data_IF_946571141490
#
_entry.id   IF_946571141490
#
_cell.length_a   1.000
_cell.length_b   1.000
_cell.length_c   1.000
_cell.angle_alpha   90.00
_cell.angle_beta   90.00
_cell.angle_gamma   90.00
#
_symmetry.space_group_name_H-M   'P 1'
#
loop_
_entity.id
_entity.type
_entity.pdbx_description
1 polymer ?
2 non-polymer ?
3 non-polymer ?
#
# COMPACT_ATOMS: atom_id res chain seq x y z
N UNK A 1 -12.47 13.52 -11.03
CA UNK A 1 -11.86 12.66 -9.99
C UNK A 1 -10.92 11.63 -10.58
N UNK A 2 -11.45 10.79 -11.48
CA UNK A 2 -10.64 9.75 -12.09
C UNK A 2 -10.06 10.21 -13.43
N UNK A 3 -8.74 10.19 -13.52
CA UNK A 3 -8.04 10.58 -14.74
C UNK A 3 -7.41 9.36 -15.39
N UNK A 4 -7.72 9.15 -16.67
CA UNK A 4 -7.19 8.01 -17.41
C UNK A 4 -5.85 8.38 -18.04
N UNK A 5 -4.77 7.82 -17.51
CA UNK A 5 -3.43 8.08 -18.03
C UNK A 5 -2.79 6.79 -18.53
N UNK A 6 -2.75 6.64 -19.84
CA UNK A 6 -2.18 5.46 -20.44
C UNK A 6 -3.04 4.24 -20.17
N UNK A 7 -2.59 3.41 -19.25
CA UNK A 7 -3.32 2.20 -18.91
C UNK A 7 -3.69 2.21 -17.43
N UNK A 8 -3.43 3.33 -16.76
CA UNK A 8 -3.73 3.46 -15.34
C UNK A 8 -4.69 4.61 -15.08
N UNK A 9 -5.26 4.63 -13.90
CA UNK A 9 -6.18 5.67 -13.50
C UNK A 9 -5.64 6.39 -12.27
N UNK A 10 -5.70 7.71 -12.28
CA UNK A 10 -5.21 8.51 -11.17
C UNK A 10 -6.34 9.39 -10.60
N UNK A 11 -6.50 9.34 -9.30
CA UNK A 11 -7.54 10.11 -8.64
C UNK A 11 -6.95 10.92 -7.48
N UNK A 12 -7.20 12.21 -7.47
CA UNK A 12 -6.70 13.08 -6.42
C UNK A 12 -7.55 12.96 -5.16
N UNK A 13 -6.93 12.58 -4.07
CA UNK A 13 -7.64 12.42 -2.80
C UNK A 13 -7.47 13.67 -1.96
N UNK A 14 -6.25 14.19 -1.95
CA UNK A 14 -5.92 15.38 -1.18
C UNK A 14 -4.97 16.26 -1.99
N UNK A 15 -4.75 17.51 -1.59
CA UNK A 15 -3.86 18.45 -2.30
C UNK A 15 -2.53 17.84 -2.68
N UNK A 16 -1.94 17.06 -1.79
CA UNK A 16 -0.64 16.43 -2.05
C UNK A 16 -0.72 14.91 -1.99
N UNK A 17 -1.94 14.38 -2.11
CA UNK A 17 -2.12 12.93 -2.05
C UNK A 17 -2.97 12.44 -3.23
N UNK A 18 -2.37 11.62 -4.07
CA UNK A 18 -3.05 11.06 -5.23
C UNK A 18 -3.12 9.54 -5.12
N UNK A 19 -4.15 8.97 -5.71
CA UNK A 19 -4.35 7.53 -5.70
C UNK A 19 -4.22 6.96 -7.11
N UNK A 20 -3.36 5.97 -7.28
CA UNK A 20 -3.18 5.36 -8.60
C UNK A 20 -3.86 4.00 -8.63
N UNK A 21 -4.28 3.58 -9.82
CA UNK A 21 -4.93 2.31 -9.98
C UNK A 21 -4.31 1.48 -11.10
N UNK A 22 -3.74 0.34 -10.74
CA UNK A 22 -3.12 -0.56 -11.71
C UNK A 22 -4.12 -1.65 -12.11
N UNK A 23 -3.98 -2.17 -13.33
CA UNK A 23 -4.89 -3.19 -13.82
C UNK A 23 -4.13 -4.39 -14.39
N UNK A 24 -4.54 -5.58 -13.98
CA UNK A 24 -3.92 -6.81 -14.46
C UNK A 24 -4.93 -7.62 -15.24
N UNK A 25 -4.54 -8.08 -16.43
CA UNK A 25 -5.42 -8.87 -17.26
C UNK A 25 -5.26 -10.34 -16.98
N UNK A 26 -6.29 -10.93 -16.38
CA UNK A 26 -6.29 -12.34 -16.06
C UNK A 26 -7.20 -13.09 -17.01
N UNK A 27 -6.64 -13.98 -17.85
CA UNK A 27 -7.42 -14.75 -18.83
C UNK A 27 -8.52 -15.58 -18.18
N UNK A 28 -9.75 -15.16 -18.36
CA UNK A 28 -10.88 -15.86 -17.80
C UNK A 28 -11.48 -15.15 -16.61
N UNK A 29 -10.81 -14.12 -16.12
CA UNK A 29 -11.29 -13.36 -14.96
C UNK A 29 -11.61 -11.93 -15.35
N UNK A 30 -10.64 -11.24 -15.93
CA UNK A 30 -10.85 -9.87 -16.31
C UNK A 30 -9.69 -8.97 -15.93
N UNK A 31 -9.99 -7.78 -15.47
CA UNK A 31 -8.96 -6.83 -15.08
C UNK A 31 -8.98 -6.58 -13.58
N UNK A 32 -7.94 -7.02 -12.89
CA UNK A 32 -7.84 -6.85 -11.45
C UNK A 32 -7.32 -5.45 -11.13
N UNK A 33 -8.07 -4.71 -10.33
CA UNK A 33 -7.69 -3.35 -9.96
C UNK A 33 -6.93 -3.31 -8.64
N UNK A 34 -5.80 -2.62 -8.66
CA UNK A 34 -4.97 -2.47 -7.46
C UNK A 34 -4.65 -0.98 -7.27
N UNK A 35 -5.04 -0.44 -6.13
CA UNK A 35 -4.81 0.97 -5.83
C UNK A 35 -3.53 1.20 -5.07
N UNK A 36 -2.96 2.38 -5.25
CA UNK A 36 -1.74 2.79 -4.58
C UNK A 36 -1.81 4.26 -4.20
N UNK A 37 -0.75 4.78 -3.60
CA UNK A 37 -0.75 6.19 -3.19
C UNK A 37 0.51 6.95 -3.61
N UNK A 38 0.32 8.21 -3.92
CA UNK A 38 1.40 9.10 -4.30
C UNK A 38 1.30 10.36 -3.46
N UNK A 39 2.28 10.61 -2.61
CA UNK A 39 2.25 11.77 -1.73
C UNK A 39 3.40 12.72 -2.05
N UNK A 40 3.07 14.00 -2.17
CA UNK A 40 4.08 15.02 -2.43
C UNK A 40 4.50 15.67 -1.12
N UNK A 41 5.80 15.67 -0.88
CA UNK A 41 6.34 16.27 0.33
C UNK A 41 7.23 17.46 -0.03
N UNK A 42 6.59 18.60 -0.23
CA UNK A 42 7.30 19.81 -0.58
C UNK A 42 7.90 19.76 -1.98
N UNK A 43 9.18 19.45 -2.06
CA UNK A 43 9.85 19.38 -3.34
C UNK A 43 10.20 17.95 -3.74
N UNK A 44 9.75 16.99 -2.95
CA UNK A 44 10.03 15.59 -3.24
C UNK A 44 8.75 14.78 -3.29
N UNK A 45 8.78 13.66 -3.99
CA UNK A 45 7.61 12.80 -4.12
C UNK A 45 7.85 11.47 -3.41
N UNK A 46 6.81 10.96 -2.76
CA UNK A 46 6.86 9.69 -2.06
C UNK A 46 5.77 8.78 -2.61
N UNK A 47 6.12 7.54 -2.93
CA UNK A 47 5.16 6.60 -3.48
C UNK A 47 4.95 5.40 -2.58
N UNK A 48 3.71 4.94 -2.50
CA UNK A 48 3.37 3.78 -1.70
C UNK A 48 2.90 2.65 -2.61
N UNK A 49 3.68 1.56 -2.62
CA UNK A 49 3.41 0.37 -3.43
C UNK A 49 3.67 0.65 -4.91
N UNK A 50 3.77 -0.43 -5.68
CA UNK A 50 4.00 -0.32 -7.11
C UNK A 50 2.81 -0.87 -7.88
N UNK A 51 2.96 -0.95 -9.20
CA UNK A 51 1.90 -1.47 -10.05
C UNK A 51 2.04 -2.97 -10.22
N UNK A 52 1.19 -3.56 -11.04
CA UNK A 52 1.22 -4.99 -11.30
C UNK A 52 2.48 -5.39 -12.06
N UNK A 53 2.95 -4.48 -12.90
CA UNK A 53 4.14 -4.71 -13.70
C UNK A 53 5.07 -3.51 -13.63
N UNK A 54 6.33 -3.71 -14.01
CA UNK A 54 7.31 -2.65 -14.02
C UNK A 54 6.93 -1.63 -15.05
N UNK A 55 6.32 -2.10 -16.13
CA UNK A 55 5.87 -1.22 -17.20
C UNK A 55 4.85 -0.22 -16.67
N UNK A 56 3.80 -0.73 -16.02
CA UNK A 56 2.76 0.11 -15.46
C UNK A 56 3.33 0.99 -14.35
N UNK A 57 4.32 0.47 -13.64
CA UNK A 57 4.97 1.21 -12.57
C UNK A 57 5.73 2.41 -13.15
N UNK A 58 6.35 2.20 -14.31
CA UNK A 58 7.08 3.27 -14.98
C UNK A 58 6.12 4.32 -15.50
N UNK A 59 4.93 3.89 -15.90
CA UNK A 59 3.90 4.80 -16.40
C UNK A 59 3.53 5.79 -15.30
N UNK A 60 3.54 5.30 -14.05
CA UNK A 60 3.22 6.13 -12.90
C UNK A 60 4.27 7.23 -12.74
N UNK A 61 5.53 6.86 -12.92
CA UNK A 61 6.63 7.82 -12.82
C UNK A 61 6.48 8.90 -13.87
N UNK A 62 5.99 8.52 -15.04
CA UNK A 62 5.77 9.46 -16.13
C UNK A 62 4.70 10.46 -15.76
N UNK A 63 3.66 9.98 -15.08
CA UNK A 63 2.58 10.84 -14.64
C UNK A 63 3.10 11.80 -13.57
N UNK A 64 3.94 11.27 -12.69
CA UNK A 64 4.54 12.05 -11.61
C UNK A 64 5.37 13.19 -12.18
N UNK A 65 6.22 12.85 -13.16
CA UNK A 65 7.08 13.84 -13.81
C UNK A 65 6.26 14.83 -14.64
N UNK A 66 5.03 14.46 -14.94
CA UNK A 66 4.16 15.30 -15.74
C UNK A 66 3.34 16.28 -14.90
N UNK A 67 2.57 15.74 -13.95
CA UNK A 67 1.71 16.57 -13.11
C UNK A 67 2.45 17.19 -11.93
N UNK A 68 3.36 16.44 -11.34
CA UNK A 68 4.11 16.95 -10.19
C UNK A 68 5.44 17.55 -10.61
N UNK A 69 6.11 16.87 -11.53
CA UNK A 69 7.41 17.30 -12.06
C UNK A 69 8.49 17.30 -10.97
N UNK A 70 8.26 16.52 -9.93
CA UNK A 70 9.20 16.43 -8.83
C UNK A 70 9.81 15.03 -8.78
N UNK A 71 10.99 14.88 -8.18
CA UNK A 71 11.67 13.59 -8.08
C UNK A 71 11.18 12.76 -6.90
N UNK A 72 11.16 11.45 -7.08
CA UNK A 72 10.72 10.53 -6.03
C UNK A 72 11.90 10.22 -5.11
N UNK A 73 11.74 10.52 -3.83
CA UNK A 73 12.79 10.28 -2.85
C UNK A 73 12.91 8.80 -2.50
N UNK A 74 11.78 8.17 -2.21
CA UNK A 74 11.79 6.77 -1.85
C UNK A 74 10.40 6.16 -2.07
N UNK A 75 10.35 4.84 -2.09
CA UNK A 75 9.10 4.12 -2.28
C UNK A 75 8.94 3.03 -1.23
N UNK A 76 7.78 2.96 -0.63
CA UNK A 76 7.50 1.97 0.40
C UNK A 76 6.39 1.03 -0.05
N UNK A 77 6.63 -0.28 0.06
CA UNK A 77 5.63 -1.26 -0.33
C UNK A 77 4.98 -1.89 0.91
N UNK A 78 3.80 -2.47 0.74
CA UNK A 78 3.08 -3.09 1.84
C UNK A 78 3.50 -4.53 2.12
N UNK A 79 3.33 -5.42 1.15
CA UNK A 79 3.68 -6.82 1.34
C UNK A 79 4.29 -7.44 0.10
N UNK A 80 5.00 -8.55 0.29
CA UNK A 80 5.67 -9.26 -0.79
C UNK A 80 4.70 -10.05 -1.67
N UNK A 81 4.10 -9.35 -2.63
CA UNK A 81 3.15 -9.95 -3.56
C UNK A 81 3.22 -9.20 -4.89
N UNK A 82 2.68 -9.79 -5.96
CA UNK A 82 2.73 -9.15 -7.27
C UNK A 82 1.67 -8.05 -7.35
N UNK A 83 0.69 -8.10 -6.45
CA UNK A 83 -0.38 -7.11 -6.45
C UNK A 83 0.07 -5.79 -5.82
N UNK A 84 1.31 -5.75 -5.32
CA UNK A 84 1.84 -4.53 -4.70
C UNK A 84 3.31 -4.33 -5.02
N UNK A 85 4.03 -5.43 -5.23
CA UNK A 85 5.46 -5.38 -5.55
C UNK A 85 5.72 -5.91 -6.96
N UNK A 86 4.94 -5.44 -7.91
CA UNK A 86 5.09 -5.89 -9.28
C UNK A 86 6.02 -5.01 -10.10
N UNK A 87 6.40 -3.86 -9.55
CA UNK A 87 7.29 -2.96 -10.24
C UNK A 87 8.46 -2.53 -9.40
N UNK A 88 9.20 -3.50 -8.91
CA UNK A 88 10.36 -3.24 -8.06
C UNK A 88 11.57 -2.89 -8.92
N UNK A 89 11.68 -3.51 -10.08
CA UNK A 89 12.80 -3.27 -10.98
C UNK A 89 12.75 -1.85 -11.52
N UNK A 90 11.53 -1.39 -11.80
CA UNK A 90 11.32 -0.03 -12.31
C UNK A 90 11.85 1.02 -11.33
N UNK A 91 11.59 0.81 -10.05
CA UNK A 91 12.05 1.74 -9.02
C UNK A 91 13.57 1.74 -8.94
N UNK A 92 14.14 0.55 -8.96
CA UNK A 92 15.60 0.40 -8.89
C UNK A 92 16.26 1.02 -10.12
N UNK A 93 15.66 0.82 -11.28
CA UNK A 93 16.19 1.35 -12.53
C UNK A 93 16.11 2.87 -12.56
N UNK A 94 15.20 3.43 -11.79
CA UNK A 94 15.03 4.88 -11.73
C UNK A 94 15.86 5.48 -10.60
N UNK A 95 16.49 4.63 -9.81
CA UNK A 95 17.31 5.11 -8.71
C UNK A 95 16.49 5.57 -7.53
N UNK A 96 15.44 4.81 -7.21
CA UNK A 96 14.57 5.13 -6.09
C UNK A 96 14.80 4.15 -4.95
N UNK A 97 14.99 4.68 -3.74
CA UNK A 97 15.22 3.87 -2.56
C UNK A 97 13.96 3.10 -2.17
N UNK A 98 14.04 1.79 -2.23
CA UNK A 98 12.92 0.93 -1.90
C UNK A 98 12.96 0.47 -0.45
N UNK A 99 11.87 0.70 0.27
CA UNK A 99 11.75 0.30 1.66
C UNK A 99 10.61 -0.70 1.82
N UNK A 100 10.87 -1.78 2.55
CA UNK A 100 9.86 -2.79 2.77
C UNK A 100 10.08 -3.49 4.11
N UNK A 101 9.06 -4.22 4.56
CA UNK A 101 9.14 -4.96 5.80
C UNK A 101 10.27 -5.98 5.71
N UNK A 102 10.99 -6.17 6.81
CA UNK A 102 12.10 -7.12 6.85
C UNK A 102 11.65 -8.51 6.39
N UNK A 103 10.42 -8.88 6.76
CA UNK A 103 9.88 -10.18 6.37
C UNK A 103 9.53 -10.20 4.90
N UNK A 104 9.06 -9.06 4.38
CA UNK A 104 8.68 -8.95 2.97
C UNK A 104 9.89 -9.21 2.08
N UNK A 105 11.04 -8.68 2.48
CA UNK A 105 12.27 -8.86 1.71
C UNK A 105 12.72 -10.31 1.75
N UNK A 106 12.32 -11.02 2.80
CA UNK A 106 12.68 -12.42 2.96
C UNK A 106 11.73 -13.32 2.15
N UNK A 107 10.47 -12.90 2.07
CA UNK A 107 9.47 -13.67 1.33
C UNK A 107 9.49 -13.34 -0.16
N UNK A 108 10.04 -12.18 -0.49
CA UNK A 108 10.14 -11.71 -1.87
C UNK A 108 10.72 -12.77 -2.82
N UNK A 109 11.93 -13.31 -2.57
CA UNK A 109 12.54 -14.34 -3.44
C UNK A 109 11.69 -15.59 -3.53
N UNK A 110 10.94 -15.89 -2.47
CA UNK A 110 10.09 -17.07 -2.43
C UNK A 110 8.89 -16.89 -3.37
N UNK A 111 8.27 -15.72 -3.32
CA UNK A 111 7.13 -15.42 -4.15
C UNK A 111 7.56 -15.15 -5.60
N UNK A 112 8.83 -14.78 -5.76
CA UNK A 112 9.34 -14.49 -7.08
C UNK A 112 9.31 -13.00 -7.37
N UNK A 113 9.50 -12.21 -6.34
CA UNK A 113 9.50 -10.76 -6.46
C UNK A 113 10.86 -10.21 -6.04
N UNK A 114 11.24 -9.08 -6.60
CA UNK A 114 12.53 -8.47 -6.28
C UNK A 114 12.48 -7.86 -4.88
N UNK A 115 13.50 -8.16 -4.08
CA UNK A 115 13.58 -7.64 -2.72
C UNK A 115 13.97 -6.17 -2.73
N UNK A 116 13.51 -5.43 -1.72
CA UNK A 116 13.81 -4.01 -1.61
C UNK A 116 15.23 -3.79 -1.16
N UNK A 117 15.73 -2.57 -1.35
CA UNK A 117 17.09 -2.23 -0.98
C UNK A 117 17.24 -2.11 0.54
N UNK A 118 16.17 -1.68 1.20
CA UNK A 118 16.20 -1.53 2.65
C UNK A 118 15.11 -2.35 3.32
N UNK A 119 15.31 -2.66 4.59
CA UNK A 119 14.36 -3.44 5.37
C UNK A 119 13.90 -2.66 6.60
N UNK A 120 12.61 -2.70 6.86
CA UNK A 120 12.02 -2.01 8.00
C UNK A 120 11.75 -2.96 9.15
N UNK A 121 12.18 -2.58 10.35
CA UNK A 121 11.94 -3.39 11.53
C UNK A 121 10.84 -2.76 12.38
N UNK A 122 10.01 -3.59 13.00
CA UNK A 122 8.91 -3.09 13.81
C UNK A 122 9.00 -3.56 15.24
N UNK A 123 8.60 -2.70 16.17
CA UNK A 123 8.62 -3.02 17.59
C UNK A 123 7.44 -3.92 17.94
N UNK A 124 7.36 -4.34 19.20
CA UNK A 124 6.28 -5.22 19.65
C UNK A 124 4.92 -4.53 19.54
N UNK A 125 4.92 -3.21 19.62
CA UNK A 125 3.69 -2.44 19.52
C UNK A 125 3.22 -2.34 18.06
N UNK A 126 4.11 -2.74 17.14
CA UNK A 126 3.77 -2.70 15.73
C UNK A 126 4.32 -1.49 15.00
N UNK A 127 4.88 -0.54 15.74
CA UNK A 127 5.41 0.66 15.11
C UNK A 127 6.82 0.43 14.57
N UNK A 128 7.08 0.99 13.39
CA UNK A 128 8.38 0.85 12.74
C UNK A 128 9.44 1.66 13.47
N UNK A 129 10.65 1.12 13.51
CA UNK A 129 11.78 1.78 14.15
C UNK A 129 12.23 2.97 13.30
N UNK A 130 12.29 4.17 13.91
CA UNK A 130 12.70 5.40 13.21
C UNK A 130 14.06 5.27 12.54
N UNK A 131 14.90 4.38 13.07
CA UNK A 131 16.22 4.16 12.53
C UNK A 131 16.14 3.48 11.16
N UNK A 132 15.23 2.52 11.03
CA UNK A 132 15.07 1.80 9.76
C UNK A 132 14.23 2.60 8.78
N UNK A 133 13.51 3.59 9.29
CA UNK A 133 12.66 4.43 8.46
C UNK A 133 13.07 5.90 8.59
N UNK A 134 14.19 6.29 7.97
CA UNK A 134 14.70 7.65 8.01
C UNK A 134 14.25 8.50 6.83
N UNK A 135 13.99 9.77 7.10
CA UNK A 135 13.56 10.73 6.08
C UNK A 135 12.25 10.30 5.42
N UNK A 136 11.40 9.63 6.18
CA UNK A 136 10.12 9.17 5.67
C UNK A 136 9.12 10.31 5.64
N UNK A 137 9.35 11.30 6.48
CA UNK A 137 8.48 12.46 6.53
C UNK A 137 7.10 12.11 7.06
N UNK A 138 6.05 12.34 6.26
CA UNK A 138 4.68 12.05 6.67
C UNK A 138 4.31 10.58 6.54
N UNK A 139 5.21 9.77 6.01
CA UNK A 139 4.95 8.34 5.85
C UNK A 139 5.15 7.61 7.17
N UNK A 140 4.04 7.33 7.84
CA UNK A 140 4.08 6.61 9.11
C UNK A 140 3.74 5.15 8.87
N UNK A 141 4.72 4.27 9.08
CA UNK A 141 4.52 2.84 8.87
C UNK A 141 4.17 2.12 10.15
N UNK A 142 3.13 1.29 10.08
CA UNK A 142 2.67 0.52 11.22
C UNK A 142 2.35 -0.91 10.79
N UNK A 143 2.79 -1.87 11.58
CA UNK A 143 2.56 -3.28 11.31
C UNK A 143 1.50 -3.81 12.28
N UNK A 144 0.28 -4.04 11.77
CA UNK A 144 -0.83 -4.54 12.60
C UNK A 144 -0.64 -5.98 13.05
N UNK A 145 -0.13 -6.82 12.15
CA UNK A 145 0.10 -8.21 12.47
C UNK A 145 -0.32 -9.11 11.34
N UNK A 146 -0.48 -10.41 11.60
CA UNK A 146 -0.88 -11.38 10.58
C UNK A 146 -2.32 -11.18 10.14
N UNK A 147 -2.49 -10.81 8.88
CA UNK A 147 -3.81 -10.61 8.33
C UNK A 147 -3.92 -11.24 6.96
N UNK A 148 -3.72 -10.44 5.92
CA UNK A 148 -3.75 -10.94 4.56
C UNK A 148 -2.49 -11.77 4.34
N UNK A 149 -1.41 -11.31 4.95
CA UNK A 149 -0.14 -11.98 4.90
C UNK A 149 0.52 -11.83 6.27
N UNK A 150 1.73 -12.35 6.41
CA UNK A 150 2.43 -12.26 7.68
C UNK A 150 3.40 -11.06 7.68
N UNK A 151 3.50 -10.39 6.55
CA UNK A 151 4.39 -9.25 6.40
C UNK A 151 3.65 -7.95 6.08
N UNK A 152 2.34 -8.05 5.82
CA UNK A 152 1.53 -6.88 5.48
C UNK A 152 1.67 -5.74 6.48
N UNK A 153 1.91 -4.55 5.97
CA UNK A 153 2.04 -3.37 6.81
C UNK A 153 1.08 -2.28 6.32
N UNK A 154 0.81 -1.32 7.20
CA UNK A 154 -0.08 -0.22 6.88
C UNK A 154 0.68 1.10 6.95
N UNK A 155 0.33 2.05 6.09
CA UNK A 155 1.01 3.33 6.07
C UNK A 155 0.03 4.48 6.25
N UNK A 156 0.28 5.32 7.24
CA UNK A 156 -0.56 6.47 7.48
C UNK A 156 0.10 7.74 7.01
N UNK A 157 -0.68 8.69 6.53
CA UNK A 157 -0.12 9.95 6.05
C UNK A 157 -0.25 11.05 7.09
N UNK A 158 0.85 11.31 7.79
CA UNK A 158 0.89 12.34 8.82
C UNK A 158 0.56 13.71 8.23
N UNK A 159 -0.11 14.53 9.02
CA UNK A 159 -0.49 15.85 8.57
C UNK A 159 -1.87 15.85 7.97
N UNK A 160 -2.39 14.65 7.75
CA UNK A 160 -3.71 14.48 7.17
C UNK A 160 -4.45 13.35 7.88
N UNK A 161 -5.71 13.16 7.51
CA UNK A 161 -6.53 12.12 8.09
C UNK A 161 -6.73 10.98 7.09
N UNK A 162 -5.64 10.66 6.40
CA UNK A 162 -5.66 9.61 5.40
C UNK A 162 -4.77 8.44 5.83
N UNK A 163 -5.31 7.23 5.75
CA UNK A 163 -4.57 6.03 6.13
C UNK A 163 -4.67 4.97 5.05
N UNK A 164 -3.54 4.35 4.72
CA UNK A 164 -3.50 3.31 3.71
C UNK A 164 -3.49 1.94 4.38
N UNK A 165 -4.56 1.17 4.15
CA UNK A 165 -4.68 -0.15 4.75
C UNK A 165 -4.19 -1.26 3.84
N UNK A 166 -3.62 -0.89 2.70
CA UNK A 166 -3.11 -1.87 1.76
C UNK A 166 -4.18 -2.82 1.28
N UNK A 167 -3.87 -4.10 1.28
CA UNK A 167 -4.81 -5.13 0.85
C UNK A 167 -5.41 -5.85 2.06
N UNK A 168 -5.17 -5.30 3.24
CA UNK A 168 -5.68 -5.90 4.47
C UNK A 168 -7.12 -5.44 4.70
N UNK A 169 -7.30 -4.14 4.87
CA UNK A 169 -8.63 -3.57 5.10
C UNK A 169 -9.42 -3.51 3.82
N UNK A 170 -10.70 -3.86 3.91
CA UNK A 170 -11.60 -3.84 2.77
C UNK A 170 -12.69 -2.80 3.00
N UNK A 171 -13.44 -2.47 1.96
CA UNK A 171 -14.51 -1.48 2.06
C UNK A 171 -15.70 -2.05 2.84
N UNK A 172 -16.58 -1.16 3.28
CA UNK A 172 -17.75 -1.55 4.08
C UNK A 172 -18.83 -2.23 3.22
N UNK A 173 -18.54 -2.46 1.96
CA UNK A 173 -19.49 -3.09 1.05
C UNK A 173 -18.92 -4.40 0.51
N UNK A 174 -17.72 -4.75 0.98
CA UNK A 174 -17.06 -5.97 0.54
C UNK A 174 -17.79 -7.20 1.04
N UNK A 175 -17.83 -8.24 0.22
CA UNK A 175 -18.50 -9.47 0.59
C UNK A 175 -17.48 -10.49 1.09
N UNK A 176 -16.27 -10.39 0.59
CA UNK A 176 -15.20 -11.30 0.98
C UNK A 176 -13.99 -10.52 1.47
N UNK A 177 -13.03 -11.24 2.05
CA UNK A 177 -11.82 -10.63 2.57
C UNK A 177 -10.73 -10.62 1.52
N UNK A 178 -11.08 -10.95 0.28
CA UNK A 178 -10.13 -10.98 -0.80
C UNK A 178 -9.39 -12.29 -0.87
N UNK A 179 -8.07 -12.23 -0.81
CA UNK A 179 -7.23 -13.42 -0.87
C UNK A 179 -7.03 -13.99 0.53
N UNK A 180 -7.39 -15.25 0.71
CA UNK A 180 -7.25 -15.92 1.99
C UNK A 180 -6.30 -17.11 1.90
N UNK A 181 -5.44 -17.08 0.89
CA UNK A 181 -4.49 -18.17 0.70
C UNK A 181 -3.30 -18.05 1.63
N UNK A 182 -2.71 -16.87 1.68
CA UNK A 182 -1.56 -16.61 2.53
C UNK A 182 -2.00 -15.85 3.77
N UNK A 183 -3.31 -15.76 3.94
CA UNK A 183 -3.89 -15.03 5.05
C UNK A 183 -3.95 -15.87 6.32
N UNK A 184 -4.09 -15.19 7.44
CA UNK A 184 -4.18 -15.86 8.74
C UNK A 184 -5.61 -15.77 9.25
N UNK A 185 -6.15 -16.90 9.67
CA UNK A 185 -7.53 -16.95 10.13
C UNK A 185 -7.67 -16.81 11.65
N UNK A 186 -6.66 -16.26 12.31
CA UNK A 186 -6.73 -16.11 13.75
C UNK A 186 -6.48 -14.66 14.19
N UNK A 187 -5.49 -14.02 13.59
CA UNK A 187 -5.15 -12.64 13.96
C UNK A 187 -5.70 -11.64 12.96
N UNK A 188 -6.41 -12.13 11.94
CA UNK A 188 -6.98 -11.26 10.91
C UNK A 188 -7.80 -10.11 11.52
N UNK A 189 -8.73 -10.46 12.41
CA UNK A 189 -9.59 -9.46 13.05
C UNK A 189 -8.79 -8.54 13.97
N UNK A 190 -7.88 -9.13 14.73
CA UNK A 190 -7.04 -8.35 15.65
C UNK A 190 -6.18 -7.35 14.88
N UNK A 191 -5.58 -7.81 13.79
CA UNK A 191 -4.73 -6.97 12.97
C UNK A 191 -5.54 -5.83 12.34
N UNK A 192 -6.75 -6.15 11.89
CA UNK A 192 -7.63 -5.15 11.28
C UNK A 192 -8.00 -4.09 12.30
N UNK A 193 -8.31 -4.51 13.52
CA UNK A 193 -8.67 -3.59 14.58
C UNK A 193 -7.46 -2.78 15.05
N UNK A 194 -6.28 -3.40 14.98
CA UNK A 194 -5.04 -2.75 15.37
C UNK A 194 -4.80 -1.52 14.51
N UNK A 195 -5.13 -1.62 13.24
CA UNK A 195 -4.96 -0.52 12.30
C UNK A 195 -5.85 0.65 12.70
N UNK A 196 -7.08 0.35 13.10
CA UNK A 196 -8.01 1.38 13.50
C UNK A 196 -7.56 2.08 14.77
N UNK A 197 -6.89 1.34 15.65
CA UNK A 197 -6.39 1.89 16.89
C UNK A 197 -5.12 2.71 16.66
N UNK A 198 -4.32 2.29 15.69
CA UNK A 198 -3.09 2.98 15.35
C UNK A 198 -3.38 4.36 14.77
N UNK A 199 -4.35 4.44 13.87
CA UNK A 199 -4.73 5.70 13.25
C UNK A 199 -6.20 5.99 13.51
N UNK A 200 -6.52 6.54 14.69
CA UNK A 200 -7.90 6.85 15.07
C UNK A 200 -8.41 8.17 14.48
N UNK A 201 -7.48 9.03 14.06
CA UNK A 201 -7.86 10.32 13.49
C UNK A 201 -8.02 10.24 11.98
N UNK A 202 -7.72 9.07 11.42
CA UNK A 202 -7.83 8.85 9.99
C UNK A 202 -9.27 8.57 9.61
N UNK A 203 -9.85 9.44 8.80
CA UNK A 203 -11.23 9.30 8.36
C UNK A 203 -11.27 8.67 6.96
N UNK A 204 -10.18 8.82 6.22
CA UNK A 204 -10.09 8.29 4.87
C UNK A 204 -9.22 7.05 4.85
N UNK A 205 -9.85 5.89 4.70
CA UNK A 205 -9.15 4.63 4.66
C UNK A 205 -8.98 4.16 3.21
N UNK A 206 -7.77 4.31 2.71
CA UNK A 206 -7.47 3.92 1.34
C UNK A 206 -6.95 2.49 1.30
N UNK A 207 -7.57 1.69 0.46
CA UNK A 207 -7.19 0.30 0.30
C UNK A 207 -6.61 0.09 -1.09
N UNK A 208 -6.22 -1.13 -1.40
CA UNK A 208 -5.63 -1.42 -2.69
C UNK A 208 -6.58 -2.15 -3.63
N UNK A 209 -7.80 -2.43 -3.20
CA UNK A 209 -8.74 -3.15 -4.07
C UNK A 209 -10.12 -2.51 -4.04
N UNK A 210 -10.18 -1.25 -3.61
CA UNK A 210 -11.43 -0.50 -3.52
C UNK A 210 -11.11 0.98 -3.31
N UNK A 211 -12.11 1.84 -3.49
CA UNK A 211 -11.94 3.28 -3.31
C UNK A 211 -11.86 3.64 -1.83
N UNK A 212 -11.25 4.80 -1.49
CA UNK A 212 -11.12 5.26 -0.11
C UNK A 212 -12.47 5.38 0.60
N UNK A 213 -12.66 4.55 1.61
CA UNK A 213 -13.91 4.54 2.37
C UNK A 213 -13.68 5.19 3.73
N UNK A 214 -14.73 5.22 4.55
CA UNK A 214 -14.62 5.80 5.88
C UNK A 214 -14.10 4.75 6.86
N UNK A 215 -14.20 5.05 8.15
CA UNK A 215 -13.72 4.12 9.18
C UNK A 215 -14.64 2.92 9.27
N UNK A 216 -15.78 3.00 8.58
CA UNK A 216 -16.75 1.91 8.56
C UNK A 216 -16.14 0.69 7.89
N UNK A 217 -15.17 0.94 7.01
CA UNK A 217 -14.48 -0.13 6.30
C UNK A 217 -13.69 -1.01 7.25
N UNK A 218 -13.06 -0.37 8.23
CA UNK A 218 -12.27 -1.08 9.23
C UNK A 218 -13.16 -2.01 10.05
N UNK A 219 -14.26 -1.46 10.54
CA UNK A 219 -15.20 -2.23 11.33
C UNK A 219 -15.78 -3.39 10.53
N UNK A 220 -16.10 -3.14 9.26
CA UNK A 220 -16.66 -4.17 8.38
C UNK A 220 -15.65 -5.29 8.19
N UNK A 221 -14.40 -4.92 7.95
CA UNK A 221 -13.33 -5.89 7.76
C UNK A 221 -13.15 -6.72 9.04
N UNK A 222 -13.18 -6.04 10.18
CA UNK A 222 -13.04 -6.69 11.47
C UNK A 222 -14.18 -7.68 11.72
N UNK A 223 -15.39 -7.27 11.36
CA UNK A 223 -16.57 -8.10 11.55
C UNK A 223 -16.53 -9.33 10.66
N UNK A 224 -15.98 -9.17 9.46
CA UNK A 224 -15.86 -10.28 8.52
C UNK A 224 -14.78 -11.25 8.99
N UNK A 225 -13.72 -10.70 9.57
CA UNK A 225 -12.62 -11.51 10.07
C UNK A 225 -12.99 -12.18 11.40
N UNK A 226 -13.99 -11.63 12.08
CA UNK A 226 -14.47 -12.17 13.34
C UNK A 226 -15.14 -13.51 13.13
N UNK A 227 -15.63 -13.72 11.91
CA UNK A 227 -16.33 -14.95 11.57
C UNK A 227 -15.38 -16.01 11.02
N UNK A 228 -14.09 -15.81 11.22
CA UNK A 228 -13.09 -16.77 10.76
C UNK A 228 -12.86 -17.83 11.83
X LIG B 1 -4.10 -7.69 -3.61
X LIG C 1 -0.58 -9.24 -2.22
X LIG D 1 -1.71 -12.32 -4.29
X LIG D 1 -2.56 -11.27 -3.99
X LIG D 1 -3.76 -11.12 -4.69
X LIG D 1 -4.09 -12.03 -5.70
X LIG D 1 -3.23 -13.09 -5.99
X LIG D 1 -2.05 -13.23 -5.29
X LIG D 1 -4.66 -10.12 -4.38
X LIG D 1 -5.94 -10.22 -4.89
X LIG D 1 -6.22 -11.23 -5.79
X LIG D 1 -7.54 -11.55 -6.09
X LIG D 1 -8.58 -10.93 -5.42
X LIG D 1 -9.91 -11.24 -5.72
X LIG D 1 -10.18 -12.19 -6.70
X LIG D 1 -9.14 -12.83 -7.37
X LIG D 1 -7.82 -12.51 -7.06
X LIG D 1 -5.21 -11.87 -6.44
X LIG D 1 -4.33 -9.15 -3.69
X LIG D 1 -9.41 -13.76 -8.32
X LIG D 1 -11.47 -12.51 -7.00
X LIG D 1 -10.92 -10.63 -5.06
X LIG D 1 -6.92 -9.35 -4.49
X LIG D 1 -1.21 -14.27 -5.57
X LIG D 1 -2.23 -10.40 -3.01
X LIG D 1 -8.56 -14.11 -8.69
X LIG D 1 -12.09 -11.95 -6.44
X LIG D 1 -10.54 -9.98 -4.41
X LIG D 1 -6.54 -8.69 -3.84
X LIG D 1 -0.40 -14.22 -4.98
X LIG D 1 -2.95 -9.72 -2.89
#
# INVERSE_FOLDING_TARGET
GDQRFGDLVFRQLAPNVWQHTSYLDMPGFGAVASNGLIVRDGGRVLVVDTAWTDDQTAQILNWIKQEINLPVALAVVTHAHQDKMGGMDALHAAGIATYANALSNQLAPQEGMVAAQHSLTFAANGWVEPATAPNFGPLKVFYPGPGHTSDNITVGIDGTDIAFGGCLIKDSKAKSLGNLGDADTEHYAASARAFGAAFPKASMIVMSHSAPDSRAAITHTARMADKL
ZN ZN
ZN ZN
MYC C1 C2 C3 C4 C5 C6 C9 C10 C11 C14 C15 C16 C17 C18 C19 O12 O13 O23 O24 O25 O27 O29 O30 HO3 HO4 HO5 HO7 HO9 HO0
#
